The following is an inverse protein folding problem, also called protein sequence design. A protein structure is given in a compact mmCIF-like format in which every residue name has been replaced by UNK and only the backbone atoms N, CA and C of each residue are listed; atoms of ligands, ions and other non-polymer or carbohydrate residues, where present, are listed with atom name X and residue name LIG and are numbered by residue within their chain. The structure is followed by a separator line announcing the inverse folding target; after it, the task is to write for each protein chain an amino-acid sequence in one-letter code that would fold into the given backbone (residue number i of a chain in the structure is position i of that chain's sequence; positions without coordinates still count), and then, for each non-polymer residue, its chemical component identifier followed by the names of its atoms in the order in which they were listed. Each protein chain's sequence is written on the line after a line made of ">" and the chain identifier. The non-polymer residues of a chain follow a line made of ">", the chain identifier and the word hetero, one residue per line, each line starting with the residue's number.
data_IF_359291187814
#
_entry.id   IF_359291187814
#
_cell.length_a   1.000
_cell.length_b   1.000
_cell.length_c   1.000
_cell.angle_alpha   90.00
_cell.angle_beta   90.00
_cell.angle_gamma   90.00
#
_symmetry.space_group_name_H-M   'P 1'
#
loop_
_entity.id
_entity.type
_entity.pdbx_description
1 polymer ?
#
# COMPACT_ATOMS: atom_id res chain seq x y z
N UNK A 1 -58.98 7.16 65.00
CA UNK A 1 -58.22 6.28 63.85
C UNK A 1 -58.17 6.45 62.81
N UNK A 2 -56.87 6.36 62.64
CA UNK A 2 -56.18 7.18 61.02
C UNK A 2 -55.71 6.22 60.94
N UNK A 3 -55.95 5.17 59.54
CA UNK A 3 -55.36 4.25 58.87
C UNK A 3 -54.54 4.96 57.75
N UNK A 4 -53.07 4.90 58.17
CA UNK A 4 -52.30 5.56 57.24
C UNK A 4 -51.73 4.11 56.08
N UNK A 5 -51.95 4.71 54.83
CA UNK A 5 -51.81 3.47 53.82
C UNK A 5 -50.42 4.12 53.06
N UNK A 6 -49.56 2.33 53.49
CA UNK A 6 -48.25 2.99 52.81
C UNK A 6 -47.94 2.96 51.70
N UNK A 7 -47.53 3.54 50.60
CA UNK A 7 -47.50 3.25 49.21
C UNK A 7 -46.30 2.45 48.98
N UNK A 8 -46.39 1.32 48.73
CA UNK A 8 -44.56 1.48 48.15
C UNK A 8 -44.37 1.24 46.74
N UNK A 9 -43.53 1.94 46.57
CA UNK A 9 -43.65 2.49 45.02
C UNK A 9 -42.31 1.79 44.70
N UNK A 10 -42.42 0.53 43.99
CA UNK A 10 -41.46 -0.67 43.63
C UNK A 10 -40.33 0.21 42.01
N UNK A 11 -39.15 0.44 42.83
CA UNK A 11 -38.38 1.10 41.28
C UNK A 11 -37.31 0.67 40.35
N UNK A 12 -38.31 -0.21 39.47
CA UNK A 12 -37.57 -1.08 38.49
C UNK A 12 -36.33 -0.40 37.71
N UNK A 13 -35.40 -0.73 38.52
CA UNK A 13 -34.30 0.36 37.28
C UNK A 13 -33.83 -0.64 36.18
N UNK A 14 -34.30 -0.58 34.87
CA UNK A 14 -33.87 -0.84 33.48
C UNK A 14 -32.61 -1.02 33.18
N UNK A 15 -31.44 -1.56 33.76
CA UNK A 15 -30.58 -2.05 33.63
C UNK A 15 -30.42 -2.48 31.86
N UNK A 16 -30.09 -1.37 30.92
CA UNK A 16 -29.62 -1.69 29.09
C UNK A 16 -28.44 -2.23 29.48
N UNK A 17 -27.78 -3.78 29.61
CA UNK A 17 -26.85 -4.07 29.46
C UNK A 17 -26.55 -3.62 27.57
N UNK A 18 -25.84 -2.80 27.53
CA UNK A 18 -25.20 -2.94 25.90
C UNK A 18 -24.15 -3.80 26.06
N UNK A 19 -24.74 -5.08 25.36
CA UNK A 19 -23.83 -5.87 24.98
C UNK A 19 -23.50 -6.01 23.31
N UNK A 20 -22.09 -5.18 23.47
CA UNK A 20 -21.27 -4.84 22.47
C UNK A 20 -21.00 -6.20 22.10
N UNK A 21 -21.50 -7.14 21.01
CA UNK A 21 -21.09 -7.95 20.39
C UNK A 21 -19.35 -7.67 19.87
N UNK A 22 -18.31 -7.90 20.78
CA UNK A 22 -16.84 -8.06 20.61
C UNK A 22 -16.54 -9.08 19.83
N UNK A 23 -16.38 -8.27 17.93
CA UNK A 23 -15.60 -9.61 17.27
C UNK A 23 -14.66 -9.73 17.67
N UNK A 24 -14.35 -11.40 17.54
CA UNK A 24 -13.06 -12.32 18.46
C UNK A 24 -12.25 -12.06 17.12
N UNK A 25 -10.94 -11.32 17.10
CA UNK A 25 -10.31 -11.26 16.57
C UNK A 25 -9.68 -12.28 15.69
N UNK A 26 -9.63 -12.53 14.91
CA UNK A 26 -8.99 -13.32 13.85
C UNK A 26 -7.75 -13.88 14.05
N UNK A 27 -7.72 -15.35 15.10
CA UNK A 27 -6.19 -16.11 15.18
C UNK A 27 -5.52 -16.22 14.00
N UNK A 28 -5.43 -16.13 12.78
CA UNK A 28 -5.09 -16.08 11.73
C UNK A 28 -4.57 -14.61 10.96
N UNK A 29 -3.71 -13.78 11.65
CA UNK A 29 -3.42 -12.42 11.35
C UNK A 29 -2.18 -12.41 10.48
N UNK A 30 -2.75 -12.16 9.03
CA UNK A 30 -1.34 -11.82 8.22
C UNK A 30 -0.07 -11.10 8.64
N UNK A 31 1.10 -11.94 8.45
CA UNK A 31 2.05 -11.43 9.01
C UNK A 31 3.22 -11.37 7.54
N UNK A 32 3.98 -10.13 8.02
CA UNK A 32 4.67 -8.83 7.01
C UNK A 32 6.03 -9.90 6.97
N UNK A 33 7.21 -10.40 5.77
CA UNK A 33 8.16 -10.54 5.69
C UNK A 33 8.83 -9.61 4.95
N UNK A 34 10.03 -9.08 4.99
CA UNK A 34 10.70 -8.00 4.43
C UNK A 34 11.30 -9.04 2.85
N UNK A 35 10.76 -8.62 1.91
CA UNK A 35 11.25 -9.44 0.73
C UNK A 35 12.54 -8.84 -0.16
N UNK A 36 12.00 -7.17 -0.20
CA UNK A 36 13.16 -6.29 -0.89
C UNK A 36 13.10 -5.24 -1.04
N UNK A 37 14.17 -4.35 -0.64
CA UNK A 37 14.29 -2.76 -0.97
C UNK A 37 14.39 -2.71 -2.94
N UNK A 38 13.34 -1.31 -3.36
CA UNK A 38 14.30 -0.64 -4.44
C UNK A 38 14.33 0.21 -4.66
N UNK A 39 15.43 1.03 -5.12
CA UNK A 39 15.84 2.20 -5.36
C UNK A 39 15.82 2.52 -6.52
N UNK A 40 14.72 3.30 -7.45
CA UNK A 40 14.19 3.48 -8.58
C UNK A 40 14.30 4.78 -8.99
N UNK A 41 15.28 5.13 -9.77
CA UNK A 41 15.58 6.39 -10.44
C UNK A 41 14.79 6.68 -11.47
N UNK A 42 13.81 8.02 -11.23
CA UNK A 42 12.94 8.84 -12.35
C UNK A 42 13.66 9.79 -13.23
N UNK A 43 12.79 9.42 -14.65
CA UNK A 43 13.45 10.83 -15.49
C UNK A 43 12.13 12.17 -15.61
N UNK A 44 12.19 12.72 -16.56
CA UNK A 44 11.71 13.99 -16.52
C UNK A 44 9.90 13.51 -16.81
N UNK A 45 9.11 14.00 -15.76
CA UNK A 45 7.82 13.63 -15.98
C UNK A 45 7.05 15.10 -16.93
N UNK A 46 6.24 14.36 -17.33
CA UNK A 46 5.31 14.90 -18.10
C UNK A 46 3.87 14.48 -17.73
N UNK A 47 2.95 15.64 -18.45
CA UNK A 47 1.74 15.36 -18.16
C UNK A 47 0.66 15.67 -19.49
N UNK A 48 -0.78 14.53 -19.70
CA UNK A 48 -1.45 14.61 -20.52
C UNK A 48 -2.69 15.37 -20.31
N UNK A 49 -2.26 15.64 -19.28
CA UNK A 49 -3.89 17.04 -18.74
C UNK A 49 -4.67 16.35 -18.57
N UNK A 50 -5.81 17.08 -18.52
CA UNK A 50 -7.35 16.28 -18.49
C UNK A 50 -7.83 15.64 -19.08
N UNK A 51 -7.97 14.35 -18.56
CA UNK A 51 -8.80 13.25 -20.01
C UNK A 51 -10.09 13.23 -18.86
N UNK A 52 -11.20 12.44 -19.73
CA UNK A 52 -12.30 11.90 -19.20
C UNK A 52 -11.90 11.07 -17.88
N UNK A 53 -11.23 10.27 -17.41
CA UNK A 53 -10.78 9.79 -16.35
C UNK A 53 -9.55 10.35 -15.16
N UNK A 54 -9.66 11.77 -15.51
CA UNK A 54 -8.56 12.53 -14.88
C UNK A 54 -7.43 13.61 -15.16
N UNK A 55 -6.89 13.55 -14.45
CA UNK A 55 -4.87 14.38 -15.04
C UNK A 55 -4.34 12.56 -15.06
N UNK A 56 -3.92 12.70 -16.19
CA UNK A 56 -2.73 11.77 -16.24
C UNK A 56 -1.08 12.29 -16.49
N UNK A 57 -0.75 11.33 -15.75
CA UNK A 57 0.83 12.20 -15.32
C UNK A 57 2.09 11.13 -15.65
N UNK A 58 3.02 10.99 -16.20
CA UNK A 58 3.60 9.79 -16.95
C UNK A 58 5.19 10.39 -16.33
N UNK A 59 5.63 9.33 -15.27
CA UNK A 59 6.67 9.54 -14.94
C UNK A 59 8.01 8.05 -15.32
N UNK A 60 8.28 8.49 -16.14
CA UNK A 60 9.59 7.27 -17.04
C UNK A 60 10.18 6.74 -15.50
N UNK A 61 11.08 5.57 -15.65
CA UNK A 61 11.87 4.59 -14.97
C UNK A 61 12.99 5.08 -15.79
N UNK A 62 13.93 5.09 -15.18
CA UNK A 62 15.58 5.36 -16.12
C UNK A 62 16.48 4.47 -15.21
N UNK A 63 16.16 3.58 -14.52
CA UNK A 63 17.34 2.33 -13.80
C UNK A 63 16.95 2.21 -12.35
N UNK A 64 17.72 1.74 -11.56
CA UNK A 64 18.31 2.09 -10.61
C UNK A 64 18.21 0.63 -10.13
N UNK A 65 18.60 0.11 -8.73
CA UNK A 65 19.20 -1.28 -8.00
C UNK A 65 17.82 -1.71 -7.05
N UNK A 66 17.88 -2.90 -7.11
CA UNK A 66 17.12 -3.70 -5.89
C UNK A 66 17.84 -4.59 -4.80
N UNK A 67 17.58 -4.74 -3.75
CA UNK A 67 17.99 -5.49 -2.57
C UNK A 67 17.21 -6.25 -1.77
N UNK A 68 17.55 -7.83 -1.61
CA UNK A 68 16.72 -8.18 -0.46
C UNK A 68 17.58 -9.52 0.15
N UNK A 69 16.75 -10.35 1.11
CA UNK A 69 17.67 -11.25 1.74
C UNK A 69 18.20 -12.40 0.81
N UNK A 70 16.87 -12.85 -0.61
CA UNK A 70 17.28 -13.79 -1.67
C UNK A 70 17.35 -13.13 -2.66
N UNK A 71 17.17 -11.92 -2.64
CA UNK A 71 17.31 -11.15 -4.55
C UNK A 71 17.94 -10.08 -4.17
N UNK A 72 18.76 -9.76 -5.63
CA UNK A 72 19.04 -8.44 -5.98
C UNK A 72 19.29 -8.65 -7.17
N UNK A 73 19.96 -6.98 -7.76
CA UNK A 73 20.17 -6.34 -9.62
C UNK A 73 19.75 -5.41 -9.28
N UNK A 74 19.28 -5.15 -10.85
CA UNK A 74 19.01 -3.82 -11.44
C UNK A 74 18.03 -3.68 -12.07
N UNK A 75 17.60 -2.01 -11.91
CA UNK A 75 15.83 -1.59 -12.86
C UNK A 75 16.67 -1.64 -13.88
N UNK A 76 15.80 -2.27 -14.93
CA UNK A 76 16.07 -1.86 -16.45
C UNK A 76 15.34 -0.50 -16.71
N UNK A 77 15.94 0.29 -17.32
CA UNK A 77 15.25 1.55 -18.30
C UNK A 77 14.48 0.99 -18.99
N UNK A 78 13.47 1.96 -19.58
CA UNK A 78 12.25 2.20 -20.46
C UNK A 78 10.92 1.35 -19.78
N UNK A 79 10.69 1.32 -18.23
CA UNK A 79 9.22 1.19 -17.60
C UNK A 79 9.07 2.55 -17.72
N UNK A 80 7.57 3.12 -17.03
CA UNK A 80 7.28 4.36 -16.42
C UNK A 80 5.89 4.04 -15.15
N UNK A 81 5.83 4.56 -14.62
CA UNK A 81 4.66 5.13 -13.70
C UNK A 81 3.47 6.05 -14.57
N UNK A 82 2.10 5.26 -14.10
CA UNK A 82 0.68 6.28 -15.06
C UNK A 82 0.16 6.81 -13.95
N UNK A 83 0.32 7.56 -13.65
CA UNK A 83 -0.57 8.54 -12.61
C UNK A 83 -1.76 8.58 -13.19
N UNK A 84 -2.63 8.73 -12.09
CA UNK A 84 -3.65 9.14 -12.21
C UNK A 84 -4.38 9.94 -11.04
N UNK A 85 -4.42 11.18 -11.17
CA UNK A 85 -5.18 11.91 -10.60
C UNK A 85 -6.60 12.31 -10.41
N UNK A 86 -7.81 11.69 -9.38
CA UNK A 86 -8.78 12.54 -9.75
C UNK A 86 -9.58 13.51 -8.65
N UNK A 87 -11.05 13.56 -9.18
CA UNK A 87 -11.07 15.05 -8.64
C UNK A 87 -11.05 14.67 -7.28
N UNK A 88 -11.61 13.99 -6.17
CA UNK A 88 -11.42 14.12 -4.97
C UNK A 88 -10.01 14.34 -4.16
N UNK A 89 -8.86 14.21 -4.91
CA UNK A 89 -8.00 14.82 -4.33
C UNK A 89 -6.93 12.67 -4.31
N UNK A 90 -7.56 11.94 -4.78
CA UNK A 90 -6.53 10.93 -4.63
C UNK A 90 -5.83 10.42 -5.77
N UNK A 91 -4.84 10.11 -6.00
CA UNK A 91 -4.09 9.69 -6.86
C UNK A 91 -4.07 7.96 -7.29
N UNK A 92 -4.21 7.44 -7.97
CA UNK A 92 -3.69 6.39 -8.15
C UNK A 92 -2.62 6.01 -9.46
N UNK A 93 -1.36 5.14 -8.88
CA UNK A 93 0.16 4.86 -9.53
C UNK A 93 0.10 3.55 -10.26
N UNK A 94 0.63 3.35 -10.93
CA UNK A 94 0.47 1.67 -11.82
C UNK A 94 2.20 2.05 -12.63
N UNK A 95 3.00 1.67 -11.89
CA UNK A 95 4.47 1.46 -12.74
C UNK A 95 4.30 0.14 -13.17
N UNK A 96 4.99 0.05 -14.30
CA UNK A 96 5.16 -1.18 -15.12
C UNK A 96 6.59 -0.87 -15.52
N UNK A 97 7.66 -2.03 -15.43
CA UNK A 97 8.73 -2.19 -15.74
C UNK A 97 9.37 -3.04 -15.51
N UNK A 98 10.33 -3.37 -15.59
CA UNK A 98 11.69 -5.00 -15.58
C UNK A 98 12.47 -4.79 -14.29
N UNK A 99 13.20 -5.63 -14.01
CA UNK A 99 14.11 -5.91 -12.83
C UNK A 99 15.00 -7.07 -13.54
N UNK A 100 16.24 -7.01 -13.24
CA UNK A 100 17.00 -8.00 -13.58
C UNK A 100 17.94 -8.42 -12.82
N UNK A 101 18.12 -9.61 -12.16
CA UNK A 101 18.92 -10.44 -11.34
C UNK A 101 20.42 -10.23 -11.48
N UNK A 102 21.20 -10.50 -10.81
CA UNK A 102 22.38 -10.61 -10.44
C UNK A 102 22.96 -11.89 -11.51
N UNK A 103 21.91 -12.61 -11.21
CA UNK A 103 22.19 -14.21 -12.32
C UNK A 103 21.58 -14.21 -13.62
N UNK A 104 21.48 -13.20 -14.41
CA UNK A 104 20.82 -12.51 -15.34
C UNK A 104 19.38 -13.06 -15.79
N UNK A 105 18.51 -13.28 -14.35
CA UNK A 105 16.98 -13.36 -14.51
C UNK A 105 16.14 -11.86 -14.64
N UNK A 106 15.40 -12.36 -15.85
CA UNK A 106 14.52 -10.85 -16.07
C UNK A 106 13.38 -11.01 -15.14
N UNK A 107 12.44 -10.32 -14.43
CA UNK A 107 10.97 -10.00 -13.58
C UNK A 107 10.64 -8.98 -14.16
N UNK A 108 9.47 -9.07 -14.70
CA UNK A 108 8.19 -7.84 -14.90
C UNK A 108 7.85 -7.92 -13.32
N UNK A 109 7.51 -6.61 -13.19
CA UNK A 109 6.77 -5.93 -12.26
C UNK A 109 5.46 -4.69 -12.38
N UNK A 110 4.76 -5.54 -11.92
CA UNK A 110 3.84 -4.16 -12.34
C UNK A 110 3.18 -3.77 -10.71
N UNK A 111 3.77 -2.52 -10.32
CA UNK A 111 3.10 -1.95 -9.10
C UNK A 111 2.16 -1.18 -8.97
N UNK A 112 0.83 -1.54 -8.32
CA UNK A 112 -0.11 -0.33 -8.46
C UNK A 112 -0.40 -0.25 -6.87
N UNK A 113 -1.13 1.66 -6.55
CA UNK A 113 -1.12 2.18 -5.89
C UNK A 113 -1.88 2.54 -5.58
N UNK A 114 -1.95 3.80 -3.90
CA UNK A 114 -2.91 5.05 -3.94
C UNK A 114 -2.04 5.89 -3.49
N UNK A 115 -1.93 7.51 -3.66
CA UNK A 115 -1.35 8.35 -2.93
C UNK A 115 -2.67 8.87 -2.36
N UNK A 116 -2.90 9.59 -1.57
CA UNK A 116 -3.81 10.11 -0.42
C UNK A 116 -3.61 11.01 0.30
N UNK A 117 -4.03 12.65 0.03
CA UNK A 117 -3.65 13.23 1.04
C UNK A 117 -4.71 13.75 2.39
N UNK A 118 -5.43 13.46 3.05
CA UNK A 118 -6.21 13.54 4.00
C UNK A 118 -5.89 14.37 5.30
N UNK A 119 -6.95 14.56 6.21
CA UNK A 119 -6.30 15.24 7.36
C UNK A 119 -6.87 14.29 8.58
N UNK A 120 -5.70 13.81 10.13
CA UNK A 120 -6.16 13.29 10.58
C UNK A 120 -7.11 13.60 11.58
N UNK A 121 -7.72 12.62 12.34
CA UNK A 121 -9.03 13.05 13.45
C UNK A 121 -8.59 14.43 14.17
N UNK A 122 -7.22 14.95 14.36
CA UNK A 122 -7.30 15.94 14.75
C UNK A 122 -6.62 17.29 13.88
N UNK A 123 -7.29 16.83 12.47
CA UNK A 123 -7.45 17.83 11.77
C UNK A 123 -5.72 18.30 10.67
N UNK A 124 -4.94 17.41 11.25
CA UNK A 124 -3.31 17.66 10.88
C UNK A 124 -3.30 16.69 9.22
N UNK A 125 -2.62 17.55 8.33
CA UNK A 125 -2.37 17.02 6.99
C UNK A 125 -1.70 15.68 7.69
N UNK A 126 -2.73 14.23 6.93
CA UNK A 126 -2.05 12.95 7.09
C UNK A 126 -1.67 12.75 5.26
N UNK A 127 -0.31 12.31 5.16
CA UNK A 127 -0.18 11.77 3.87
C UNK A 127 -0.07 10.32 3.78
N UNK A 128 -0.77 9.69 2.80
CA UNK A 128 -0.66 8.30 2.54
C UNK A 128 -0.56 8.02 1.34
N UNK A 129 0.36 6.91 1.05
CA UNK A 129 1.40 5.90 -0.54
C UNK A 129 1.19 4.59 0.19
N UNK A 130 0.90 3.86 -0.42
CA UNK A 130 0.81 2.58 -0.06
C UNK A 130 1.00 1.82 -1.78
N UNK A 131 1.43 0.69 -2.08
CA UNK A 131 1.00 -0.08 -3.05
C UNK A 131 1.01 -1.59 -3.13
N UNK A 132 0.66 -2.26 -3.81
CA UNK A 132 0.92 -3.61 -4.06
C UNK A 132 1.31 -4.56 -5.38
N UNK A 133 2.79 -4.41 -5.18
CA UNK A 133 3.36 -4.77 -6.84
C UNK A 133 3.15 -6.34 -6.80
N UNK A 134 2.65 -6.53 -7.50
CA UNK A 134 2.70 -7.98 -8.72
C UNK A 134 4.18 -8.54 -9.51
N UNK A 135 4.69 -9.54 -9.08
CA UNK A 135 5.88 -9.94 -10.25
C UNK A 135 5.64 -11.21 -10.57
N UNK A 136 6.35 -11.22 -12.22
CA UNK A 136 6.71 -12.44 -12.73
C UNK A 136 7.65 -12.62 -13.57
N UNK A 137 8.09 -13.86 -12.45
CA UNK A 137 8.92 -14.55 -12.76
C UNK A 137 9.37 -15.75 -13.46
N UNK A 138 9.92 -16.06 -14.05
CA UNK A 138 10.11 -17.29 -14.57
C UNK A 138 10.27 -18.22 -13.65
N UNK A 139 8.92 -19.21 -14.00
CA UNK A 139 8.40 -20.00 -13.56
C UNK A 139 9.20 -21.46 -12.83
N UNK A 140 9.98 -21.49 -13.63
CA UNK A 140 11.38 -22.05 -13.38
C UNK A 140 12.70 -22.06 -12.74
N UNK A 141 12.48 -20.48 -12.46
CA UNK A 141 13.89 -20.13 -12.02
C UNK A 141 13.76 -20.65 -10.31
N UNK A 142 14.90 -20.04 -9.60
CA UNK A 142 14.42 -19.70 -8.31
C UNK A 142 13.69 -18.51 -7.29
N UNK A 143 13.77 -17.85 -8.08
CA UNK A 143 12.55 -16.72 -8.45
C UNK A 143 11.01 -16.71 -8.50
N UNK A 144 10.64 -18.12 -9.00
CA UNK A 144 9.15 -18.15 -9.09
C UNK A 144 8.35 -18.24 -8.10
N UNK A 145 8.83 -18.21 -6.59
CA UNK A 145 8.06 -18.03 -5.39
C UNK A 145 7.43 -16.69 -5.25
N UNK A 146 8.00 -15.27 -5.94
CA UNK A 146 7.21 -14.23 -6.38
C UNK A 146 6.16 -14.18 -7.02
N UNK A 147 5.40 -15.40 -7.67
CA UNK A 147 4.67 -15.28 -8.61
C UNK A 147 3.90 -15.91 -7.88
N UNK A 148 4.11 -16.40 -6.39
CA UNK A 148 2.83 -17.64 -5.75
C UNK A 148 3.07 -16.25 -4.63
N UNK A 149 2.75 -15.00 -4.30
CA UNK A 149 3.03 -14.37 -2.95
C UNK A 149 2.13 -12.79 -3.48
N UNK A 150 1.78 -12.28 -1.98
CA UNK A 150 1.24 -10.99 -2.16
C UNK A 150 2.06 -10.52 -1.86
N UNK A 151 2.15 -9.13 -1.83
CA UNK A 151 3.33 -7.84 -1.71
C UNK A 151 2.24 -6.67 -1.02
N UNK A 152 3.22 -6.18 -0.27
CA UNK A 152 2.49 -4.48 0.08
C UNK A 152 4.09 -3.98 0.07
N UNK A 153 3.68 -2.77 -0.29
CA UNK A 153 4.78 -2.17 -0.49
C UNK A 153 5.22 -0.13 0.04
N UNK A 154 5.69 0.02 0.67
CA UNK A 154 5.68 1.23 1.24
C UNK A 154 6.64 2.40 0.73
N UNK A 155 6.72 3.05 0.13
CA UNK A 155 7.08 4.03 -0.92
C UNK A 155 7.47 5.33 0.31
N UNK A 156 8.78 5.61 -0.49
CA UNK A 156 9.45 6.77 0.18
C UNK A 156 10.37 7.68 -0.23
N UNK A 157 10.55 9.01 0.21
CA UNK A 157 11.42 9.53 -0.77
C UNK A 157 12.48 9.75 -0.02
N UNK A 158 14.21 9.77 -0.43
CA UNK A 158 14.95 9.96 0.44
C UNK A 158 15.83 11.22 0.16
N UNK A 159 16.28 12.21 0.72
CA UNK A 159 16.92 13.22 0.61
C UNK A 159 18.58 13.03 -0.24
N UNK A 160 18.86 13.45 -1.04
CA UNK A 160 19.84 13.74 -2.19
C UNK A 160 19.95 11.87 -2.92
N UNK A 161 18.97 11.65 -3.28
CA UNK A 161 18.59 10.45 -4.43
C UNK A 161 17.25 11.33 -4.85
N UNK A 162 17.50 11.04 -7.00
CA UNK A 162 16.82 11.61 -7.54
C UNK A 162 16.01 10.49 -8.00
N UNK A 163 15.10 10.17 -7.28
CA UNK A 163 13.92 8.53 -7.51
C UNK A 163 13.53 8.53 -5.90
N UNK A 164 12.59 7.20 -6.48
CA UNK A 164 11.47 6.39 -5.10
C UNK A 164 12.24 5.54 -4.41
N UNK A 165 12.42 5.43 -2.74
CA UNK A 165 12.34 3.86 -2.40
C UNK A 165 11.50 3.10 -2.28
N UNK A 166 11.57 1.99 -2.33
CA UNK A 166 10.43 0.96 -2.48
C UNK A 166 10.47 0.09 -1.50
N UNK A 167 10.58 -0.05 0.28
CA UNK A 167 9.84 -1.61 0.81
C UNK A 167 9.22 -2.07 0.26
N UNK A 168 9.61 -3.46 0.29
CA UNK A 168 8.77 -4.02 -0.13
C UNK A 168 8.72 -5.34 0.81
N UNK A 169 7.23 -6.30 1.55
CA UNK A 169 7.08 -7.16 2.09
C UNK A 169 6.20 -7.92 1.57
N UNK A 170 6.42 -9.21 1.86
CA UNK A 170 5.76 -10.48 1.54
C UNK A 170 4.50 -10.48 2.46
N UNK A 171 3.36 -11.01 2.25
CA UNK A 171 2.23 -11.21 3.02
C UNK A 171 2.65 -12.76 3.32
N UNK A 172 2.52 -13.12 4.56
CA UNK A 172 2.83 -14.61 5.13
C UNK A 172 1.25 -15.08 5.82
#
# INVERSE_FOLDING_TARGET
>A
MKTMKFIFTLLLALFTMNISAQVEQPKDTPQLEFALQLKVTLGGTFGINNTQHGRRTVIPITGGTFEGPNIKGTIISGGADYQLANADGRTEVEAIYCIKTDDDVYIHVRNRGIISNSKDANGNPSFYFRCAPQFEAPANSKYGWLNNSLFLCAPSFSSGFNGIVLNVWRVK
#
